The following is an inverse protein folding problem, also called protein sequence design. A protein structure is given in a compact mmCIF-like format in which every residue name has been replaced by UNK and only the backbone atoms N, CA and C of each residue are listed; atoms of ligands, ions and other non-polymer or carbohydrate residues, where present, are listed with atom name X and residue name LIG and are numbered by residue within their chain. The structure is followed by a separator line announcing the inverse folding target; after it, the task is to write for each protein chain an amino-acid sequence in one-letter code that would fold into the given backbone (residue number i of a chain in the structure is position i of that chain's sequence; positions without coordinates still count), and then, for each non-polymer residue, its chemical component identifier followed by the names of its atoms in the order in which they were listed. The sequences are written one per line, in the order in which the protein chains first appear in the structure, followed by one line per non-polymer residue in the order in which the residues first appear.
data_IF_264946971496
#
_entry.id   IF_264946971496
#
_cell.length_a   1.000
_cell.length_b   1.000
_cell.length_c   1.000
_cell.angle_alpha   90.00
_cell.angle_beta   90.00
_cell.angle_gamma   90.00
#
_symmetry.space_group_name_H-M   'P 1'
#
loop_
_entity.id
_entity.type
_entity.pdbx_description
1 polymer ?
#
# COMPACT_ATOMS: atom_id res chain seq x y z
N UNK A 1 9.21 5.53 13.56
CA UNK A 1 9.66 6.91 14.19
C UNK A 1 8.26 7.90 13.91
N UNK A 2 8.59 8.53 14.22
CA UNK A 2 6.95 9.87 14.22
C UNK A 2 7.95 10.82 13.08
N UNK A 3 7.18 11.10 12.22
CA UNK A 3 6.90 11.80 10.84
C UNK A 3 6.31 13.08 11.22
N UNK A 4 6.98 14.58 10.66
CA UNK A 4 6.18 15.56 10.97
C UNK A 4 5.18 15.72 10.31
N UNK A 5 3.74 16.32 10.33
CA UNK A 5 3.00 16.91 9.85
C UNK A 5 3.25 17.81 8.87
N UNK A 6 2.70 17.13 7.69
CA UNK A 6 2.61 17.88 6.35
C UNK A 6 3.99 18.37 6.19
N UNK A 7 4.88 17.93 5.66
CA UNK A 7 6.42 17.94 5.72
C UNK A 7 6.69 17.26 3.98
N UNK A 8 5.61 16.51 3.65
CA UNK A 8 6.19 15.94 2.69
C UNK A 8 5.18 16.17 1.13
N UNK A 9 5.38 16.17 0.29
CA UNK A 9 4.70 16.27 -1.06
C UNK A 9 5.11 15.27 -2.19
N UNK A 10 5.71 14.82 -1.80
CA UNK A 10 6.22 12.92 -2.59
C UNK A 10 6.58 11.83 -1.69
N UNK A 11 6.43 11.19 -1.36
CA UNK A 11 7.19 9.90 -0.65
C UNK A 11 7.11 8.79 -1.41
N UNK A 12 8.25 8.55 -1.36
CA UNK A 12 8.84 7.19 -2.54
C UNK A 12 9.19 6.11 -1.92
N UNK A 13 8.43 4.82 -2.09
CA UNK A 13 9.23 3.69 -1.22
C UNK A 13 9.69 2.63 -2.94
N UNK A 14 10.26 2.62 -2.94
CA UNK A 14 11.27 1.40 -3.88
C UNK A 14 11.45 0.40 -3.48
N UNK A 15 10.74 -0.98 -3.52
CA UNK A 15 11.29 -2.25 -3.50
C UNK A 15 11.30 -2.45 -1.71
N UNK A 16 10.40 -1.55 -1.19
CA UNK A 16 10.07 -2.01 0.43
C UNK A 16 9.34 -1.98 1.20
N UNK A 17 7.96 -1.39 0.24
CA UNK A 17 6.62 -1.71 0.98
C UNK A 17 6.51 -2.92 1.16
N UNK A 18 6.79 -3.85 0.31
CA UNK A 18 6.48 -4.97 1.04
C UNK A 18 7.26 -5.49 2.15
N UNK A 19 7.94 -5.13 2.22
CA UNK A 19 9.02 -5.52 3.74
C UNK A 19 8.50 -5.02 4.81
N UNK A 20 7.19 -4.01 5.01
CA UNK A 20 6.15 -3.10 5.92
C UNK A 20 5.50 -4.55 6.83
N UNK A 21 5.75 -4.60 7.96
CA UNK A 21 5.57 -5.34 8.97
C UNK A 21 4.05 -5.09 8.91
N UNK A 22 3.60 -3.87 9.51
CA UNK A 22 2.09 -3.68 9.62
C UNK A 22 1.43 -2.35 8.59
N UNK A 23 1.05 -2.92 7.51
CA UNK A 23 0.86 -1.76 6.70
C UNK A 23 -0.28 -0.78 6.59
N UNK A 24 -1.43 -1.49 7.49
CA UNK A 24 -2.19 -0.27 8.13
C UNK A 24 -1.72 0.71 8.67
N UNK A 25 -0.93 0.39 10.03
CA UNK A 25 -0.41 1.03 11.03
C UNK A 25 0.43 2.46 9.93
N UNK A 26 1.45 1.71 9.42
CA UNK A 26 2.04 2.11 8.80
C UNK A 26 1.66 3.27 7.70
N UNK A 27 0.45 2.96 7.02
CA UNK A 27 -0.48 4.11 6.01
C UNK A 27 -1.12 4.71 6.78
N UNK A 28 -1.62 4.58 7.96
CA UNK A 28 -2.14 5.53 8.95
C UNK A 28 -1.47 6.40 9.59
N UNK A 29 -0.35 5.72 9.67
CA UNK A 29 0.45 6.81 10.49
C UNK A 29 1.18 8.01 9.47
N UNK A 30 1.46 7.41 8.29
CA UNK A 30 1.65 8.45 7.39
C UNK A 30 1.07 9.57 6.60
N UNK A 31 -0.30 9.30 7.20
CA UNK A 31 -1.42 10.35 6.29
C UNK A 31 -0.98 11.73 6.94
N UNK A 32 -1.18 11.97 8.43
CA UNK A 32 -1.06 13.15 8.23
C UNK A 32 0.51 14.32 7.80
N UNK A 33 1.61 13.00 7.33
CA UNK A 33 2.85 13.74 7.09
C UNK A 33 2.98 14.16 5.76
N UNK A 34 1.43 13.84 4.75
CA UNK A 34 1.06 14.15 3.53
C UNK A 34 0.56 15.61 3.63
N UNK A 35 1.16 16.39 2.54
CA UNK A 35 1.09 17.82 1.99
C UNK A 35 -0.36 17.92 1.34
N UNK A 36 -1.20 18.50 1.95
CA UNK A 36 -2.26 18.39 0.80
C UNK A 36 -1.81 18.51 -0.71
N UNK A 37 -2.49 17.39 -2.17
CA UNK A 37 -2.19 17.16 -2.90
C UNK A 37 -0.70 16.05 -3.04
N UNK A 38 -0.32 15.87 -2.02
CA UNK A 38 0.74 15.07 -1.69
C UNK A 38 0.80 13.44 -2.04
N UNK A 39 1.73 13.54 -2.32
CA UNK A 39 1.52 11.41 -3.22
C UNK A 39 2.38 10.41 -2.86
N UNK A 40 1.77 9.44 -2.51
CA UNK A 40 2.69 8.56 -2.03
C UNK A 40 2.90 7.34 -3.26
N UNK A 41 4.52 7.06 -3.83
CA UNK A 41 4.96 6.60 -4.79
C UNK A 41 5.37 4.88 -4.66
N UNK A 42 4.80 4.06 -4.60
CA UNK A 42 5.84 2.97 -4.65
C UNK A 42 5.88 2.03 -5.94
N UNK A 43 7.39 1.39 -5.65
CA UNK A 43 7.80 0.88 -7.01
C UNK A 43 7.91 -0.61 -6.05
N UNK A 44 7.01 -1.72 -6.97
CA UNK A 44 7.41 -2.98 -6.47
C UNK A 44 7.76 -4.12 -7.29
N UNK A 45 7.32 -5.16 -6.96
CA UNK A 45 7.41 -6.49 -8.06
C UNK A 45 5.84 -7.04 -7.55
N UNK A 46 5.72 -7.29 -9.14
CA UNK A 46 4.17 -8.25 -8.63
C UNK A 46 4.60 -9.55 -8.29
N UNK A 47 4.85 -10.12 -7.13
CA UNK A 47 5.44 -11.35 -6.31
C UNK A 47 4.20 -11.39 -5.18
N UNK A 48 4.41 -12.92 -4.47
CA UNK A 48 3.77 -13.07 -3.34
C UNK A 48 4.63 -12.16 -2.24
N UNK A 49 3.98 -11.38 -1.21
CA UNK A 49 5.04 -11.32 -0.06
C UNK A 49 5.80 -11.61 0.45
N UNK A 50 6.01 -13.39 0.63
CA UNK A 50 6.82 -14.01 1.09
C UNK A 50 8.22 -14.25 -0.43
N UNK A 51 7.64 -13.41 -1.13
CA UNK A 51 9.06 -13.85 -2.45
C UNK A 51 9.77 -12.30 -2.40
N UNK A 52 9.34 -11.62 -1.59
CA UNK A 52 9.91 -9.37 -1.74
C UNK A 52 9.26 -9.22 -2.61
N UNK A 53 7.85 -9.37 -3.05
CA UNK A 53 7.19 -8.30 -3.58
C UNK A 53 5.62 -7.71 -3.14
N UNK A 54 4.56 -7.63 -3.74
CA UNK A 54 3.52 -7.65 -3.67
C UNK A 54 2.83 -7.56 -4.63
N UNK A 55 1.78 -8.01 -4.63
CA UNK A 55 0.74 -7.88 -6.05
C UNK A 55 0.09 -6.59 -6.00
N UNK A 56 -0.72 -6.25 -7.05
CA UNK A 56 -0.88 -4.46 -7.15
C UNK A 56 -2.18 -4.63 -6.71
N UNK A 57 -2.96 -6.45 -6.63
CA UNK A 57 -4.32 -5.84 -5.64
C UNK A 57 -4.25 -5.78 -4.60
N UNK A 58 -3.00 -6.17 -3.68
CA UNK A 58 -3.26 -6.27 -2.40
C UNK A 58 -2.48 -4.89 -2.19
N UNK A 59 -1.18 -4.16 -2.71
CA UNK A 59 -0.93 -3.38 -2.35
C UNK A 59 -2.35 -2.10 -2.39
N UNK A 60 -2.95 -2.20 -3.30
CA UNK A 60 -4.36 -0.80 -3.96
C UNK A 60 -5.29 -1.22 -2.59
N UNK A 61 -5.43 -2.50 -2.59
CA UNK A 61 -6.56 -2.74 -1.36
C UNK A 61 -6.44 -2.38 -0.27
N UNK A 62 -4.61 -2.35 0.14
CA UNK A 62 -4.26 -1.83 1.79
C UNK A 62 -4.27 -0.43 1.59
N UNK A 63 -3.88 0.26 0.52
CA UNK A 63 -4.14 1.87 0.74
C UNK A 63 -5.12 1.86 0.88
N UNK A 64 -6.11 1.46 0.27
CA UNK A 64 -7.81 2.02 0.11
C UNK A 64 -8.42 1.74 1.35
N UNK A 65 -7.78 0.71 2.29
CA UNK A 65 -8.38 0.63 3.20
C UNK A 65 -8.12 1.32 4.83
N UNK A 66 -7.25 2.03 4.18
CA UNK A 66 -6.90 3.32 4.79
C UNK A 66 -7.58 4.39 4.76
N UNK A 67 -8.08 4.51 3.46
CA UNK A 67 -8.39 5.77 2.85
C UNK A 67 -7.93 6.38 1.83
N UNK A 68 -6.62 5.80 1.72
CA UNK A 68 -5.87 6.01 0.06
C UNK A 68 -6.43 5.73 -0.84
N UNK A 69 -6.49 6.77 -2.03
CA UNK A 69 -7.09 6.82 -3.56
C UNK A 69 -6.02 6.54 -4.50
N UNK A 70 -6.31 5.41 -5.30
CA UNK A 70 -5.00 4.63 -6.10
C UNK A 70 -5.06 5.80 -7.30
N UNK A 71 -4.43 6.18 -7.46
CA UNK A 71 -4.64 7.12 -9.16
C UNK A 71 -4.23 7.05 -9.66
N UNK A 72 -2.96 5.65 -10.17
CA UNK A 72 -2.70 5.13 -11.73
C UNK A 72 -1.51 4.22 -11.14
N UNK A 73 -1.92 3.21 -11.77
CA UNK A 73 -0.66 1.96 -11.51
C UNK A 73 -0.21 1.68 -13.33
N UNK A 74 0.91 1.11 -13.11
CA UNK A 74 1.61 1.12 -14.44
C UNK A 74 2.61 0.26 -14.43
N UNK A 75 2.91 -0.50 -15.38
CA UNK A 75 3.92 -1.50 -15.20
C UNK A 75 5.15 -0.71 -15.88
N UNK A 76 6.44 -0.70 -15.34
CA UNK A 76 7.33 -0.17 -15.12
C UNK A 76 9.04 -1.03 -15.44
N UNK A 77 9.00 -1.54 -16.84
CA UNK A 77 9.74 -2.86 -16.75
C UNK A 77 11.22 -2.20 -16.32
N UNK A 78 11.69 -1.00 -16.88
CA UNK A 78 12.72 -0.19 -16.47
C UNK A 78 13.39 -0.23 -14.97
N UNK A 79 12.50 -0.60 -13.98
CA UNK A 79 12.23 -0.52 -12.84
C UNK A 79 12.30 -1.76 -11.91
N UNK A 80 12.39 -2.69 -13.22
CA UNK A 80 11.77 -4.48 -12.63
C UNK A 80 10.62 -4.41 -12.20
N UNK A 81 9.56 -3.87 -12.45
CA UNK A 81 8.35 -4.38 -11.50
C UNK A 81 6.93 -3.06 -12.24
N UNK A 82 6.40 -2.46 -11.08
CA UNK A 82 5.34 -2.14 -11.26
C UNK A 82 5.38 -0.37 -10.80
N UNK A 83 4.62 0.68 -11.04
CA UNK A 83 4.43 1.56 -10.35
C UNK A 83 3.54 2.02 -9.84
N UNK A 84 3.18 2.32 -8.72
CA UNK A 84 1.13 3.07 -8.51
C UNK A 84 1.93 3.96 -7.00
N UNK A 85 0.42 4.65 -7.59
CA UNK A 85 0.53 6.14 -6.87
C UNK A 85 -0.67 6.51 -6.55
N UNK A 86 -0.48 6.56 -4.90
CA UNK A 86 -1.64 7.29 -3.97
C UNK A 86 -1.81 8.41 -3.48
N UNK A 87 -2.72 8.70 -3.75
CA UNK A 87 -3.02 10.01 -2.81
C UNK A 87 -4.06 9.82 -1.44
N UNK A 88 -4.26 10.74 -0.50
CA UNK A 88 -5.26 10.51 -0.10
C UNK A 88 -6.37 10.94 -0.28
N UNK A 89 -7.76 10.16 0.08
CA UNK A 89 -8.92 10.09 -0.05
C UNK A 89 -9.82 11.54 0.85
N UNK A 90 -10.62 11.20 0.75
CA UNK A 90 -11.85 12.25 1.30
C UNK A 90 -11.90 12.01 3.00
N UNK A 91 -11.61 10.79 3.07
CA UNK A 91 -11.84 10.39 4.64
C UNK A 91 -10.73 9.67 5.20
N UNK A 92 -10.61 9.69 6.59
CA UNK A 92 -9.50 8.34 7.10
C UNK A 92 -9.85 8.11 7.78
N UNK A 93 -9.95 6.52 7.51
CA UNK A 93 -11.53 5.45 8.73
C UNK A 93 -10.62 5.05 10.00
N UNK A 94 -11.09 5.77 10.76
CA UNK A 94 -10.70 4.80 12.21
C UNK A 94 -10.06 3.26 11.86
N UNK A 95 -8.38 3.46 12.80
CA UNK A 95 -7.52 2.15 12.41
C UNK A 95 -8.38 1.14 12.98
N UNK A 96 -8.91 1.49 13.84
CA UNK A 96 -9.92 0.42 14.92
C UNK A 96 -11.04 -0.30 13.98
N UNK A 97 -11.52 0.24 12.41
CA UNK A 97 -12.39 0.06 12.00
C UNK A 97 -12.01 -0.34 10.21
N UNK A 98 -10.45 -0.84 10.37
CA UNK A 98 -9.89 -1.59 9.04
C UNK A 98 -10.07 -2.71 9.61
N UNK A 99 -10.75 -3.37 8.09
CA UNK A 99 -10.62 -4.54 8.42
C UNK A 99 -9.70 -5.08 6.66
N UNK A 100 -9.16 -6.05 7.42
CA UNK A 100 -7.93 -6.64 6.28
C UNK A 100 -7.93 -7.02 5.27
N UNK A 101 -7.20 -7.12 3.96
CA UNK A 101 -7.36 -7.66 2.64
C UNK A 101 -7.05 -9.06 2.74
N UNK A 102 -7.83 -9.46 2.53
CA UNK A 102 -7.85 -11.18 2.30
C UNK A 102 -7.17 -12.09 1.39
N UNK A 103 -6.47 -12.96 1.33
CA UNK A 103 -6.12 -14.13 0.57
C UNK A 103 -4.60 -13.67 -0.46
N UNK A 104 -4.44 -12.41 0.09
CA UNK A 104 -2.68 -12.22 -0.79
C UNK A 104 -1.66 -12.54 0.48
N UNK A 105 -1.69 -12.09 1.79
CA UNK A 105 -0.37 -12.36 2.38
C UNK A 105 0.20 -13.85 1.90
N UNK A 106 -0.19 -14.78 1.90
CA UNK A 106 -0.12 -15.87 1.37
C UNK A 106 -0.74 -16.26 0.17
N UNK A 107 -0.09 -16.63 -0.91
CA UNK A 107 -0.85 -16.89 -1.67
C UNK A 107 -1.30 -18.60 -1.43
N UNK A 108 -0.77 -18.87 -0.56
CA UNK A 108 -1.34 -20.24 0.00
C UNK A 108 -2.24 -20.02 0.74
N UNK A 109 -3.13 -18.94 1.35
CA UNK A 109 -4.09 -18.55 2.33
C UNK A 109 -5.03 -19.16 1.66
N UNK A 110 -4.75 -18.63 0.48
CA UNK A 110 -5.16 -18.47 -0.42
C UNK A 110 -6.78 -19.22 -0.38
N UNK A 111 -6.42 -19.54 -0.04
CA UNK A 111 -6.46 -20.04 -0.54
C UNK A 111 -7.17 -20.56 -0.19
N UNK A 112 -7.25 -20.65 0.05
CA UNK A 112 -7.91 -20.62 0.34
C UNK A 112 -8.28 -20.45 0.16
N UNK A 113 -8.58 -20.11 0.07
CA UNK A 113 -9.20 -20.21 0.23
C UNK A 113 -9.75 -20.09 -0.06
N UNK A 114 -9.89 -19.88 -0.27
CA UNK A 114 -10.31 -19.78 -0.62
C UNK A 114 -10.94 -19.20 -0.79
N UNK A 115 -11.10 -19.62 -1.17
CA UNK A 115 -11.15 -19.11 -1.30
C UNK A 115 -11.39 -19.00 -1.25
N UNK A 116 -11.54 -19.02 -1.47
CA UNK A 116 -12.10 -18.73 -1.77
C UNK A 116 -12.06 -18.10 -0.96
N UNK A 117 -12.16 -18.77 -1.75
CA UNK A 117 -12.23 -18.08 -2.01
C UNK A 117 -12.09 -17.89 -1.78
#
# INVERSE_FOLDING_TARGET
PRLPEDSFNRVFMVHMYHEVAEPYAFLWRLWPSLEDGGKVIVVDIDRPTDRHGIPPALLACEFERVGYRLDRIEQAPELAGYFAQFSRGATRPDPKDTVPCTGQKSASDADNGQANG
#
